data_IF_700253160455
#
_entry.id   IF_700253160455
#
_cell.length_a   1.000
_cell.length_b   1.000
_cell.length_c   1.000
_cell.angle_alpha   90.00
_cell.angle_beta   90.00
_cell.angle_gamma   90.00
#
_symmetry.space_group_name_H-M   'P 1'
#
loop_
_entity.id
_entity.type
_entity.pdbx_description
1 polymer ?
#
# COMPACT_ATOMS: atom_id res chain seq x y z
N UNK A 1 6.19 3.37 13.29
CA UNK A 1 4.99 4.06 13.89
C UNK A 1 4.46 3.64 12.96
N UNK A 2 2.93 3.53 12.18
CA UNK A 2 2.13 3.35 11.93
C UNK A 2 2.35 3.77 10.12
N UNK A 3 2.55 5.32 10.37
CA UNK A 3 2.70 6.12 9.27
C UNK A 3 4.15 5.92 8.30
N UNK A 4 4.88 5.38 9.01
CA UNK A 4 6.04 4.99 8.55
C UNK A 4 5.96 3.75 7.39
N UNK A 5 5.32 2.86 8.00
CA UNK A 5 5.30 1.82 7.15
C UNK A 5 4.33 1.97 6.31
N UNK A 6 3.33 2.60 6.04
CA UNK A 6 2.41 3.21 4.90
C UNK A 6 3.43 3.99 3.65
N UNK A 7 4.20 4.67 4.54
CA UNK A 7 4.85 5.69 3.55
C UNK A 7 6.34 4.76 2.83
N UNK A 8 6.64 3.44 3.27
CA UNK A 8 7.67 2.56 2.93
C UNK A 8 6.81 1.88 1.49
N UNK A 9 5.74 1.03 2.25
CA UNK A 9 4.48 0.31 0.86
C UNK A 9 4.45 0.96 0.19
N UNK A 10 3.69 2.49 0.03
CA UNK A 10 3.49 3.78 -1.12
C UNK A 10 5.01 4.16 -2.06
N UNK A 11 6.14 3.74 -1.54
CA UNK A 11 7.72 3.81 -2.35
C UNK A 11 7.72 2.28 -2.77
N UNK A 12 7.58 1.37 -2.38
CA UNK A 12 7.92 0.04 -3.09
C UNK A 12 6.48 0.01 -3.97
N UNK A 13 5.30 0.44 -4.33
CA UNK A 13 4.70 0.11 -4.92
C UNK A 13 4.25 1.57 -5.93
N UNK A 14 5.34 1.99 -6.22
CA UNK A 14 5.39 3.35 -6.74
C UNK A 14 4.03 4.45 -7.00
N UNK A 15 3.32 4.30 -5.88
CA UNK A 15 1.81 5.05 -5.81
C UNK A 15 2.00 6.49 -4.96
N UNK A 16 1.35 7.18 -5.13
CA UNK A 16 1.25 8.63 -4.68
C UNK A 16 -0.13 8.45 -3.49
N UNK A 17 -1.12 7.97 -3.26
CA UNK A 17 -1.87 7.71 -2.55
C UNK A 17 -1.77 6.49 -1.17
N UNK A 18 -2.59 6.57 -0.39
CA UNK A 18 -2.66 5.32 0.64
C UNK A 18 -3.72 4.42 0.05
N UNK A 19 -4.73 4.86 -0.60
CA UNK A 19 -6.12 4.20 -1.28
C UNK A 19 -5.73 3.39 -2.75
N UNK A 20 -4.82 4.37 -2.88
CA UNK A 20 -4.19 3.17 -4.22
C UNK A 20 -2.93 2.26 -3.85
N UNK A 21 -2.70 2.19 -2.63
CA UNK A 21 -1.54 1.14 -2.53
C UNK A 21 -2.73 -0.08 -2.00
N UNK A 22 -3.79 0.12 -1.07
CA UNK A 22 -4.97 -0.83 -0.70
C UNK A 22 -5.04 -1.66 -1.68
N UNK A 23 -5.71 -0.70 -2.90
CA UNK A 23 -6.25 -1.27 -4.09
C UNK A 23 -5.15 -1.85 -5.21
N UNK A 24 -3.58 -1.53 -4.94
CA UNK A 24 -2.93 -2.57 -5.68
C UNK A 24 -2.60 -3.57 -4.88
N UNK A 25 -2.52 -4.09 -3.52
CA UNK A 25 -2.16 -4.81 -2.64
C UNK A 25 -3.05 -6.16 -2.57
N UNK A 26 -4.51 -5.23 -2.84
CA UNK A 26 -5.62 -6.84 -2.79
C UNK A 26 -5.81 -6.97 -4.45
N UNK A 27 -4.89 -6.57 -5.45
CA UNK A 27 -4.79 -6.93 -6.78
C UNK A 27 -3.82 -7.97 -7.16
N UNK A 28 -2.90 -7.81 -6.02
CA UNK A 28 -1.81 -8.86 -5.88
C UNK A 28 -2.06 -10.17 -4.89
N UNK A 29 -3.46 -9.95 -4.63
CA UNK A 29 -3.32 -11.41 -3.25
C UNK A 29 -2.97 -11.07 -1.82
N UNK A 30 -2.29 -9.67 -1.57
CA UNK A 30 -1.30 -9.11 -0.51
C UNK A 30 -2.40 -9.02 0.86
N UNK A 31 -3.63 -8.40 0.66
CA UNK A 31 -4.42 -8.38 1.28
C UNK A 31 -6.02 -8.87 1.17
N UNK A 32 -6.50 -9.36 2.08
CA UNK A 32 -7.91 -9.94 2.49
C UNK A 32 -8.80 -8.77 3.00
N UNK A 33 -9.88 -9.01 2.77
CA UNK A 33 -11.22 -8.05 2.96
C UNK A 33 -12.04 -9.22 4.76
#
# INVERSE_FOLDING_TARGET
TVRNHISNAMQKLGVKGRSQAVVELLRMGELEL
#
